data_IF_182281643309
#
_entry.id   IF_182281643309
#
_cell.length_a   1.000
_cell.length_b   1.000
_cell.length_c   1.000
_cell.angle_alpha   90.00
_cell.angle_beta   90.00
_cell.angle_gamma   90.00
#
_symmetry.space_group_name_H-M   'P 1'
#
loop_
_entity.id
_entity.type
_entity.pdbx_description
1 polymer ?
#
# COMPACT_ATOMS: atom_id res chain seq x y z
N UNK A 1 17.56 -30.02 -3.91
CA UNK A 1 16.16 -29.53 -4.26
C UNK A 1 15.66 -28.42 -3.86
N UNK A 2 16.89 -27.59 -3.45
CA UNK A 2 15.97 -26.53 -2.32
C UNK A 2 15.67 -25.68 -2.96
N UNK A 3 14.50 -25.14 -2.29
CA UNK A 3 14.09 -23.58 -2.16
C UNK A 3 14.23 -22.73 -1.05
N UNK A 4 14.68 -21.59 -1.21
CA UNK A 4 14.86 -21.07 -0.23
C UNK A 4 13.54 -20.67 0.80
N UNK A 5 13.15 -20.60 1.99
CA UNK A 5 12.91 -19.91 2.97
C UNK A 5 12.45 -18.57 2.82
N UNK A 6 11.26 -17.61 2.52
CA UNK A 6 11.25 -16.66 3.05
C UNK A 6 11.21 -16.22 4.53
N UNK A 7 11.66 -15.31 5.52
CA UNK A 7 11.10 -15.47 7.53
C UNK A 7 9.94 -14.41 7.02
N UNK A 8 8.95 -14.32 7.16
CA UNK A 8 7.92 -13.32 7.81
C UNK A 8 8.68 -12.29 8.57
N UNK A 9 8.26 -11.08 8.37
CA UNK A 9 8.39 -9.84 9.23
C UNK A 9 7.42 -9.27 9.61
N UNK A 10 7.58 -9.62 11.17
CA UNK A 10 6.82 -8.42 11.79
C UNK A 10 6.98 -7.14 11.49
N UNK A 11 5.71 -6.14 11.19
CA UNK A 11 6.24 -4.55 11.46
C UNK A 11 5.69 -4.36 12.65
N UNK A 12 6.65 -3.90 13.25
CA UNK A 12 6.30 -2.72 14.71
C UNK A 12 7.06 -1.75 14.28
N UNK A 13 6.12 -0.95 14.87
CA UNK A 13 6.30 0.51 14.96
C UNK A 13 7.40 1.39 15.30
N UNK A 14 8.53 1.97 14.93
CA UNK A 14 9.39 2.45 15.08
C UNK A 14 9.51 3.68 16.08
N UNK A 15 9.64 3.44 17.50
CA UNK A 15 10.00 4.68 18.30
C UNK A 15 10.92 5.28 17.86
N UNK A 16 11.35 6.69 17.17
CA UNK A 16 12.47 8.21 17.04
C UNK A 16 13.18 8.24 15.38
N UNK A 17 13.54 8.83 14.95
CA UNK A 17 14.05 9.32 13.59
C UNK A 17 15.18 8.28 13.57
N UNK A 18 15.11 7.95 12.15
CA UNK A 18 16.26 7.28 11.57
C UNK A 18 16.99 8.24 10.73
N UNK A 19 18.49 7.92 10.75
CA UNK A 19 19.46 8.76 10.14
C UNK A 19 19.22 8.72 8.37
N UNK A 20 19.81 10.05 8.23
CA UNK A 20 19.49 10.35 6.90
C UNK A 20 20.36 9.93 5.78
N UNK A 21 19.72 9.19 4.83
CA UNK A 21 20.97 8.74 3.41
C UNK A 21 20.53 9.35 2.28
N UNK A 22 22.11 9.74 2.03
CA UNK A 22 22.51 10.42 0.41
C UNK A 22 21.38 9.90 -0.67
N UNK A 23 20.84 10.67 -1.21
CA UNK A 23 20.69 10.12 -2.65
C UNK A 23 21.88 9.58 -3.61
N UNK A 24 21.48 8.22 -4.28
CA UNK A 24 22.31 7.47 -5.23
C UNK A 24 21.21 7.90 -6.53
N UNK A 25 21.59 8.74 -7.59
CA UNK A 25 21.59 8.79 -9.31
C UNK A 25 22.23 7.40 -9.54
N UNK A 26 21.48 6.85 -10.72
CA UNK A 26 21.37 6.13 -11.36
C UNK A 26 20.72 5.98 -13.13
N UNK A 27 21.42 6.37 -13.35
CA UNK A 27 21.32 6.01 -15.26
C UNK A 27 20.95 4.84 -15.66
N UNK A 28 19.98 4.67 -16.58
CA UNK A 28 19.34 3.29 -17.24
C UNK A 28 20.38 2.62 -18.35
N UNK A 29 19.96 1.01 -18.30
CA UNK A 29 20.11 0.60 -19.52
C UNK A 29 21.01 -1.13 -19.32
N UNK A 30 20.23 -2.19 -19.04
CA UNK A 30 20.47 -3.44 -20.28
C UNK A 30 19.17 -4.34 -19.69
N UNK A 31 18.39 -4.99 -21.30
CA UNK A 31 17.96 -5.44 -21.57
C UNK A 31 17.73 -7.02 -20.39
N UNK A 32 16.45 -7.55 -19.78
CA UNK A 32 16.44 -8.68 -19.33
C UNK A 32 15.91 -10.12 -20.25
N UNK A 33 17.01 -10.53 -20.56
CA UNK A 33 16.85 -11.91 -21.32
C UNK A 33 16.23 -13.04 -20.71
N UNK A 34 15.25 -13.34 -21.93
CA UNK A 34 14.11 -14.59 -21.28
C UNK A 34 15.04 -15.89 -20.84
N UNK A 35 14.41 -16.36 -19.52
CA UNK A 35 14.51 -17.79 -18.93
C UNK A 35 14.33 -18.65 -20.10
N UNK A 36 14.62 -19.73 -20.72
CA UNK A 36 14.28 -20.75 -21.25
C UNK A 36 15.42 -22.00 -20.91
N UNK A 37 14.76 -23.21 -20.73
CA UNK A 37 15.45 -24.47 -20.22
C UNK A 37 16.65 -24.81 -21.00
N UNK A 38 17.34 -25.31 -20.32
CA UNK A 38 18.74 -26.23 -20.46
C UNK A 38 19.41 -26.76 -19.98
N UNK A 39 20.03 -28.04 -20.23
CA UNK A 39 20.04 -29.31 -19.89
C UNK A 39 21.83 -29.00 -19.68
N UNK A 40 22.23 -30.01 -18.62
CA UNK A 40 23.50 -30.03 -18.11
C UNK A 40 24.86 -30.34 -19.33
N UNK A 41 25.88 -29.90 -19.29
CA UNK A 41 27.29 -30.92 -19.70
C UNK A 41 28.31 -30.40 -18.92
N UNK A 42 28.61 -31.50 -18.05
CA UNK A 42 29.82 -31.36 -17.57
C UNK A 42 31.38 -31.44 -18.72
N UNK A 43 32.47 -30.39 -17.93
CA UNK A 43 33.38 -30.94 -18.52
C UNK A 43 35.09 -30.70 -17.26
N UNK A 44 35.48 -31.71 -17.63
CA UNK A 44 36.99 -31.96 -16.63
C UNK A 44 38.19 -31.92 -17.33
N UNK A 45 39.06 -31.08 -16.39
CA UNK A 45 40.49 -31.46 -16.23
C UNK A 45 40.97 -31.10 -14.95
N UNK A 46 41.86 -32.27 -13.97
CA UNK A 46 43.07 -32.65 -14.92
C UNK A 46 43.78 -31.13 -13.72
N UNK A 47 44.71 -31.27 -12.58
CA UNK A 47 45.78 -32.45 -12.33
C UNK A 47 46.70 -32.60 -10.86
N UNK A 48 46.88 -33.15 -10.69
CA UNK A 48 47.71 -33.62 -9.27
C UNK A 48 48.97 -33.15 -8.26
N UNK A 49 49.12 -33.61 -7.29
CA UNK A 49 48.97 -34.14 -6.19
C UNK A 49 49.85 -33.69 -5.20
N UNK A 50 49.35 -33.81 -3.65
CA UNK A 50 50.21 -33.60 -2.36
C UNK A 50 49.34 -34.35 -0.82
N UNK A 51 50.41 -35.22 -1.00
CA UNK A 51 50.77 -35.64 0.76
C UNK A 51 49.70 -35.62 1.87
N UNK A 52 49.15 -36.73 2.46
CA UNK A 52 48.21 -36.74 4.02
C UNK A 52 49.35 -36.64 4.95
N UNK A 53 48.68 -36.05 5.92
CA UNK A 53 49.15 -36.92 7.00
C UNK A 53 47.78 -37.16 8.33
N UNK A 54 47.75 -38.19 8.98
CA UNK A 54 46.76 -38.17 9.59
C UNK A 54 46.38 -37.31 10.89
N UNK A 55 45.04 -37.12 11.36
CA UNK A 55 44.84 -37.41 12.80
C UNK A 55 43.02 -37.03 12.95
N UNK A 56 42.67 -37.80 14.18
CA UNK A 56 41.27 -37.82 15.22
C UNK A 56 40.20 -38.32 14.33
N UNK A 57 39.74 -39.02 14.64
CA UNK A 57 38.37 -39.89 14.36
C UNK A 57 37.62 -38.73 15.28
N UNK A 58 36.51 -38.54 14.88
CA UNK A 58 35.58 -37.46 15.95
C UNK A 58 33.94 -38.38 16.00
N UNK A 59 33.73 -38.50 17.32
CA UNK A 59 32.95 -38.99 17.94
C UNK A 59 31.78 -38.42 17.08
N UNK A 60 30.51 -39.23 16.49
CA UNK A 60 29.39 -38.41 16.03
C UNK A 60 28.33 -38.70 17.03
N UNK A 61 28.24 -37.63 18.41
CA UNK A 61 26.95 -37.29 18.64
C UNK A 61 26.23 -36.60 17.76
N UNK A 62 25.40 -37.38 17.91
CA UNK A 62 23.62 -37.44 17.14
C UNK A 62 23.02 -36.42 18.08
N UNK A 63 22.21 -34.83 17.19
CA UNK A 63 21.67 -34.51 17.82
C UNK A 63 20.44 -34.75 18.30
N UNK A 64 20.06 -34.74 19.17
CA UNK A 64 18.34 -35.33 19.76
C UNK A 64 17.51 -34.22 18.65
N UNK A 65 16.13 -34.98 18.08
CA UNK A 65 15.65 -34.21 16.89
C UNK A 65 14.70 -33.00 18.00
N UNK A 66 15.00 -32.30 17.98
CA UNK A 66 13.80 -31.30 18.34
C UNK A 66 13.14 -31.09 18.01
N UNK A 67 11.44 -31.11 18.01
CA UNK A 67 10.37 -31.01 17.68
C UNK A 67 9.97 -29.88 17.32
N UNK A 68 9.99 -30.09 15.80
CA UNK A 68 9.66 -28.64 15.14
C UNK A 68 7.76 -28.26 15.62
N UNK A 69 7.59 -27.24 15.76
CA UNK A 69 6.73 -26.99 16.18
C UNK A 69 5.62 -26.51 14.91
N UNK A 70 4.59 -26.97 15.32
CA UNK A 70 3.41 -26.76 13.73
C UNK A 70 3.25 -25.71 13.51
N UNK A 71 3.19 -25.51 12.50
CA UNK A 71 3.03 -23.75 11.79
C UNK A 71 1.54 -23.57 12.26
N UNK A 72 1.86 -21.67 13.15
CA UNK A 72 0.80 -21.35 13.37
C UNK A 72 0.36 -20.54 12.36
N UNK A 73 -1.08 -21.34 12.02
CA UNK A 73 -1.73 -20.65 10.87
C UNK A 73 -2.76 -19.53 11.88
N UNK A 74 -2.14 -18.45 11.13
CA UNK A 74 -3.01 -17.35 11.68
C UNK A 74 -4.52 -17.62 11.57
N UNK A 75 -5.40 -17.74 12.15
CA UNK A 75 -6.51 -17.58 11.76
C UNK A 75 -7.19 -16.47 11.44
N UNK A 76 -6.34 -15.34 11.87
CA UNK A 76 -6.75 -13.58 11.21
C UNK A 76 -6.85 -13.37 10.01
N UNK A 77 -7.74 -12.47 9.07
CA UNK A 77 -7.76 -12.30 7.95
C UNK A 77 -6.38 -11.15 7.64
N UNK A 78 -5.90 -11.56 6.70
CA UNK A 78 -5.26 -10.84 6.37
C UNK A 78 -5.05 -10.01 4.67
N UNK A 79 -4.89 -8.84 5.05
CA UNK A 79 -5.04 -7.88 4.09
C UNK A 79 -3.43 -7.55 2.90
N UNK A 80 -3.32 -7.95 1.87
CA UNK A 80 -2.34 -7.29 1.01
C UNK A 80 -2.47 -5.58 0.76
N UNK A 81 -1.02 -5.27 1.10
CA UNK A 81 -0.69 -3.69 1.36
C UNK A 81 0.36 -3.23 0.10
N UNK A 82 -0.37 -2.64 -0.77
CA UNK A 82 0.65 -1.85 -1.86
C UNK A 82 1.82 -0.76 -1.46
N UNK A 83 2.45 -0.78 -0.73
CA UNK A 83 3.26 0.47 -0.41
C UNK A 83 4.22 0.83 -2.00
N UNK A 84 4.16 2.25 -2.43
CA UNK A 84 4.92 2.91 -3.24
C UNK A 84 6.35 3.10 -3.02
N UNK A 85 6.24 3.38 -2.06
CA UNK A 85 7.71 4.45 -1.86
C UNK A 85 8.02 4.46 -0.06
N UNK A 86 8.72 4.70 0.24
CA UNK A 86 9.23 4.59 1.49
C UNK A 86 8.92 5.49 2.76
N UNK A 87 8.44 6.96 2.33
CA UNK A 87 7.73 7.45 3.18
C UNK A 87 6.04 7.56 2.83
N UNK A 88 4.95 6.52 2.36
CA UNK A 88 3.98 6.52 1.90
C UNK A 88 3.66 5.43 2.77
N UNK A 89 4.05 5.11 3.86
CA UNK A 89 3.37 3.58 4.72
C UNK A 89 1.82 3.95 4.85
N UNK A 90 1.64 2.43 5.51
CA UNK A 90 -0.06 2.80 5.87
C UNK A 90 0.12 3.51 7.06
N UNK A 91 0.44 3.78 8.10
CA UNK A 91 0.23 5.13 8.98
C UNK A 91 -1.05 5.14 9.84
N UNK A 92 -1.94 5.91 10.46
CA UNK A 92 -2.82 5.67 11.01
C UNK A 92 -4.00 4.76 10.65
N UNK A 93 -4.49 4.54 9.20
CA UNK A 93 -5.15 2.98 8.50
C UNK A 93 -4.51 2.11 9.02
N UNK A 94 -3.19 1.62 9.21
CA UNK A 94 -2.45 0.45 9.22
C UNK A 94 -2.63 0.11 10.71
N UNK A 95 -2.32 1.31 11.69
CA UNK A 95 -2.33 1.28 13.29
C UNK A 95 -4.02 0.60 13.97
N UNK A 96 -4.80 1.67 13.20
CA UNK A 96 -6.26 1.01 13.33
C UNK A 96 -6.85 -0.25 12.85
N UNK A 97 -6.40 -0.88 11.67
CA UNK A 97 -6.38 -2.34 11.05
C UNK A 97 -5.64 -3.36 12.46
N UNK A 98 -4.72 -3.16 12.54
CA UNK A 98 -4.25 -4.16 13.63
C UNK A 98 -5.34 -4.25 14.53
N UNK A 99 -5.79 -3.07 15.23
CA UNK A 99 -6.90 -2.99 16.16
C UNK A 99 -7.92 -3.76 16.08
N UNK A 100 -8.07 -4.02 14.93
CA UNK A 100 -9.62 -5.04 14.47
C UNK A 100 -9.16 -6.42 14.26
N UNK A 101 -8.16 -6.80 14.10
CA UNK A 101 -7.74 -8.12 14.23
C UNK A 101 -6.88 -8.58 12.65
N UNK A 102 -7.11 -7.27 11.75
CA UNK A 102 -6.43 -8.10 10.59
C UNK A 102 -5.41 -7.71 10.81
N UNK A 103 -4.35 -9.34 9.96
CA UNK A 103 -2.74 -8.90 9.42
C UNK A 103 -2.46 -8.25 8.38
N UNK A 104 -1.53 -7.74 8.19
CA UNK A 104 -1.25 -6.79 7.29
C UNK A 104 0.32 -7.24 6.69
N UNK A 105 0.03 -7.42 4.81
CA UNK A 105 1.29 -8.31 4.73
C UNK A 105 1.64 -7.56 3.87
N UNK A 106 2.87 -6.88 3.86
CA UNK A 106 3.13 -4.84 3.23
C UNK A 106 4.27 -5.37 1.92
N UNK A 107 3.98 -4.91 0.48
CA UNK A 107 4.89 -5.68 -0.40
C UNK A 107 5.03 -3.88 -0.98
N UNK A 108 6.69 -3.96 -1.42
CA UNK A 108 7.38 -2.87 -1.65
C UNK A 108 7.59 -3.34 -3.29
N UNK A 109 6.85 -3.20 -3.99
CA UNK A 109 7.39 -4.05 -5.37
C UNK A 109 8.52 -2.76 -5.84
N UNK A 110 8.11 -1.50 -5.41
CA UNK A 110 9.49 -0.22 -6.16
C UNK A 110 10.70 -0.65 -5.44
N UNK A 111 11.13 -1.65 -4.79
CA UNK A 111 12.32 -2.17 -4.06
C UNK A 111 12.41 -3.87 -5.20
N UNK A 112 11.31 -4.09 -5.69
CA UNK A 112 11.75 -5.06 -6.50
C UNK A 112 10.99 -6.57 -5.59
N UNK A 113 10.43 -6.34 -5.02
CA UNK A 113 9.89 -7.41 -3.85
C UNK A 113 8.48 -7.86 -5.36
N UNK A 114 8.37 -9.25 -5.62
CA UNK A 114 7.01 -9.37 -6.46
C UNK A 114 5.90 -9.37 -5.47
N UNK A 115 4.98 -9.11 -6.29
CA UNK A 115 3.44 -8.82 -6.20
C UNK A 115 2.82 -10.18 -6.61
N UNK A 116 1.95 -10.83 -5.64
CA UNK A 116 0.69 -11.92 -5.44
C UNK A 116 0.68 -11.74 -6.94
N UNK A 117 0.39 -12.92 -7.68
CA UNK A 117 -0.05 -13.66 -9.24
C UNK A 117 -2.15 -13.40 -9.01
N UNK A 118 -2.46 -13.41 -7.37
CA UNK A 118 -3.84 -13.09 -7.17
C UNK A 118 -4.21 -12.67 -5.98
N UNK A 119 -5.18 -12.31 -5.81
CA UNK A 119 -5.71 -12.06 -4.11
C UNK A 119 -6.12 -13.43 -3.46
N UNK A 120 -6.14 -14.61 -3.96
CA UNK A 120 -6.31 -15.67 -3.01
C UNK A 120 -5.90 -15.83 -1.87
N UNK A 121 -6.41 -15.84 -0.65
CA UNK A 121 -5.97 -15.92 0.70
C UNK A 121 -5.99 -14.63 1.25
N UNK A 122 -6.19 -13.70 0.56
CA UNK A 122 -6.06 -12.19 1.36
C UNK A 122 -7.56 -12.05 1.59
N UNK A 123 -8.53 -11.16 2.51
CA UNK A 123 -9.32 -10.78 2.92
C UNK A 123 -9.35 -9.36 2.37
N UNK A 124 -8.87 -8.60 2.41
CA UNK A 124 -8.34 -7.47 1.24
C UNK A 124 -7.25 -7.31 1.01
N UNK A 125 -7.25 -5.90 0.36
CA UNK A 125 -6.53 -5.37 -0.65
C UNK A 125 -6.49 -3.40 -0.34
N UNK A 126 -5.05 -2.91 0.43
CA UNK A 126 -5.28 -1.94 0.65
C UNK A 126 -3.90 -1.07 -0.17
N UNK A 127 -4.37 -0.57 -1.16
CA UNK A 127 -3.53 0.28 -2.40
C UNK A 127 -3.03 1.44 -1.82
N UNK A 128 -1.70 1.81 -0.96
CA UNK A 128 -1.39 3.16 -0.70
C UNK A 128 -0.87 4.22 -1.87
N UNK A 129 -0.51 5.59 -1.36
CA UNK A 129 -0.49 6.57 -1.91
C UNK A 129 1.34 6.65 -2.85
N UNK A 130 1.63 7.09 -3.53
CA UNK A 130 2.96 7.43 -3.95
C UNK A 130 3.33 8.27 -4.86
N UNK A 131 4.72 8.95 -5.15
CA UNK A 131 4.85 10.03 -6.24
C UNK A 131 4.72 9.54 -7.78
N UNK A 132 4.26 8.20 -7.77
CA UNK A 132 4.36 8.04 -9.25
C UNK A 132 3.18 8.37 -10.30
N UNK A 133 3.45 8.78 -10.93
CA UNK A 133 2.03 8.74 -11.94
C UNK A 133 1.35 7.33 -12.29
N UNK A 134 -0.08 7.54 -12.18
CA UNK A 134 -0.83 5.95 -12.27
C UNK A 134 -0.77 5.63 -13.65
N UNK A 135 -0.35 6.11 -15.03
CA UNK A 135 -0.23 6.02 -16.20
C UNK A 135 1.39 5.52 -16.30
N UNK A 136 2.23 6.26 -15.68
CA UNK A 136 3.90 6.04 -16.10
C UNK A 136 3.97 4.56 -15.95
N UNK A 137 4.16 3.82 -16.97
CA UNK A 137 4.14 2.26 -16.25
C UNK A 137 6.05 1.94 -16.80
N UNK A 138 6.66 2.77 -17.32
CA UNK A 138 8.11 2.75 -17.45
C UNK A 138 8.89 3.43 -16.13
N UNK A 139 8.06 4.43 -15.65
CA UNK A 139 8.94 4.80 -14.61
C UNK A 139 8.86 4.01 -13.00
N UNK A 140 7.19 3.21 -13.67
CA UNK A 140 6.63 2.57 -12.15
C UNK A 140 6.07 0.96 -13.21
N UNK A 141 7.14 -0.09 -13.16
CA UNK A 141 6.87 -1.18 -13.87
C UNK A 141 5.99 -1.94 -13.00
N UNK A 142 5.74 -1.90 -11.71
CA UNK A 142 5.13 -2.38 -11.01
C UNK A 142 3.46 -2.31 -11.25
N UNK A 143 3.17 -1.01 -11.53
CA UNK A 143 1.78 -0.47 -11.79
C UNK A 143 0.78 -1.52 -12.13
N UNK A 144 1.18 -1.76 -13.63
CA UNK A 144 0.23 -3.06 -14.56
C UNK A 144 -0.11 -4.27 -13.75
N UNK A 145 0.41 -4.66 -12.52
CA UNK A 145 0.22 -5.61 -11.85
C UNK A 145 -0.60 -4.99 -10.70
N UNK A 146 -0.79 -4.07 -9.61
CA UNK A 146 -1.32 -3.06 -9.29
C UNK A 146 -2.65 -3.18 -9.80
N UNK A 147 -2.88 -2.66 -10.87
CA UNK A 147 -4.41 -2.34 -12.13
C UNK A 147 -4.93 -4.35 -12.03
N UNK A 148 -4.08 -5.07 -12.21
CA UNK A 148 -4.59 -6.43 -12.26
C UNK A 148 -5.31 -6.55 -10.65
N UNK A 149 -4.77 -6.72 -9.94
CA UNK A 149 -5.17 -7.00 -8.57
C UNK A 149 -6.59 -5.66 -8.35
N UNK A 150 -6.49 -4.75 -8.47
CA UNK A 150 -7.10 -3.71 -8.54
C UNK A 150 -8.86 -4.65 -9.37
N UNK A 151 -8.47 -5.14 -10.76
CA UNK A 151 -9.35 -5.66 -11.48
C UNK A 151 -10.21 -6.76 -10.53
N UNK A 152 -8.98 -7.84 -10.26
CA UNK A 152 -9.50 -9.21 -9.06
C UNK A 152 -10.00 -8.61 -8.23
N UNK A 153 -9.94 -7.54 -7.38
CA UNK A 153 -10.69 -7.27 -6.43
C UNK A 153 -11.85 -6.99 -6.57
N UNK A 154 -12.26 -5.63 -7.59
CA UNK A 154 -13.79 -5.48 -7.83
C UNK A 154 -13.98 -6.69 -8.62
N UNK A 155 -13.62 -7.37 -9.70
CA UNK A 155 -14.47 -8.38 -10.04
C UNK A 155 -15.01 -9.67 -8.78
N UNK A 156 -14.58 -9.79 -7.98
CA UNK A 156 -14.67 -10.69 -6.54
C UNK A 156 -14.93 -10.02 -5.89
N UNK A 157 -15.44 -8.81 -5.20
CA UNK A 157 -16.01 -7.89 -4.29
C UNK A 157 -15.06 -8.01 -3.40
N UNK A 158 -13.51 -8.78 -3.24
CA UNK A 158 -12.56 -8.33 -2.18
C UNK A 158 -12.52 -6.97 -1.70
N UNK A 159 -12.75 -6.25 -0.79
CA UNK A 159 -12.75 -5.39 -0.02
C UNK A 159 -11.53 -4.64 -0.33
N UNK A 160 -11.36 -3.26 -1.18
CA UNK A 160 -10.39 -2.79 -1.88
C UNK A 160 -10.82 -0.83 -1.27
N UNK A 161 -9.32 -0.82 -0.36
CA UNK A 161 -9.38 0.98 0.04
C UNK A 161 -8.06 0.91 -0.83
N UNK A 162 -8.26 2.11 -1.41
CA UNK A 162 -6.95 2.54 -2.59
C UNK A 162 -6.69 4.61 -2.58
N UNK A 163 -5.90 4.44 -2.16
CA UNK A 163 -5.46 6.04 -1.33
C UNK A 163 -4.44 6.63 -2.46
N UNK A 164 -4.86 8.16 -2.45
CA UNK A 164 -4.13 9.23 -3.33
C UNK A 164 -3.74 8.33 -4.96
N UNK A 165 -2.62 8.02 -5.22
CA UNK A 165 -2.21 7.10 -5.89
C UNK A 165 -3.01 5.86 -6.48
N UNK A 166 -3.19 4.79 -5.31
CA UNK A 166 -4.31 4.18 -5.60
C UNK A 166 -5.76 4.11 -5.62
N UNK A 167 -6.08 5.69 -5.34
CA UNK A 167 -7.29 6.11 -5.94
C UNK A 167 -7.39 6.02 -7.06
N UNK A 168 -6.43 7.14 -7.84
CA UNK A 168 -6.14 7.16 -9.38
C UNK A 168 -5.94 6.10 -9.96
N UNK A 169 -5.16 4.83 -9.72
CA UNK A 169 -4.95 3.47 -10.43
C UNK A 169 -6.65 3.06 -10.05
N UNK A 170 -7.24 2.94 -9.17
CA UNK A 170 -8.75 2.74 -8.88
C UNK A 170 -9.86 3.03 -9.87
N UNK A 171 -9.60 4.54 -10.47
CA UNK A 171 -10.06 4.86 -11.12
C UNK A 171 -9.84 4.74 -12.71
N UNK A 172 -8.67 4.86 -13.44
CA UNK A 172 -7.85 4.81 -13.90
C UNK A 172 -8.09 3.50 -14.96
N UNK A 173 -7.54 2.29 -13.86
CA UNK A 173 -8.57 0.98 -14.21
C UNK A 173 -9.09 0.71 -15.04
N UNK A 174 -10.41 1.53 -14.27
CA UNK A 174 -12.05 1.32 -14.61
C UNK A 174 -12.69 2.07 -15.53
N UNK A 175 -11.47 2.80 -16.38
CA UNK A 175 -12.14 3.39 -17.14
C UNK A 175 -12.96 5.34 -16.49
N UNK A 176 -11.70 5.31 -15.88
CA UNK A 176 -11.75 6.80 -15.03
C UNK A 176 -10.95 7.47 -16.30
N UNK A 177 -10.25 8.82 -15.38
CA UNK A 177 -9.34 9.61 -16.14
C UNK A 177 -9.22 10.57 -14.65
N UNK A 178 -7.63 10.84 -14.79
CA UNK A 178 -6.79 11.14 -14.01
C UNK A 178 -6.04 12.26 -14.92
N UNK A 179 -6.03 13.63 -14.01
CA UNK A 179 -4.63 14.52 -14.57
C UNK A 179 -4.16 15.60 -13.87
N UNK A 180 -3.11 16.03 -14.67
CA UNK A 180 -2.53 16.97 -13.42
C UNK A 180 -3.07 18.52 -12.97
N UNK A 181 -3.26 18.25 -11.68
CA UNK A 181 -3.99 20.07 -11.11
C UNK A 181 -3.81 20.71 -11.96
N UNK A 182 -4.88 21.43 -12.72
CA UNK A 182 -4.48 22.88 -13.53
C UNK A 182 -4.18 23.96 -12.40
N UNK A 183 -4.49 24.10 -10.70
CA UNK A 183 -4.26 24.92 -10.36
C UNK A 183 -2.83 24.87 -9.23
N UNK A 184 -2.22 23.45 -9.06
CA UNK A 184 -0.60 23.28 -8.84
C UNK A 184 -1.62 22.39 -7.69
N UNK A 185 -0.60 22.07 -6.90
CA UNK A 185 -1.26 20.88 -5.66
C UNK A 185 -1.96 21.26 -5.06
N UNK A 186 -3.29 20.39 -3.86
CA UNK A 186 -3.65 20.17 -2.63
C UNK A 186 -3.27 19.94 -1.52
N UNK A 187 -2.56 21.00 -0.88
CA UNK A 187 -1.53 20.47 0.82
C UNK A 187 -2.08 20.74 1.74
N UNK A 188 -2.47 20.01 3.06
CA UNK A 188 -2.92 20.81 4.25
C UNK A 188 -4.01 20.14 4.74
N UNK A 189 -4.75 20.28 5.53
CA UNK A 189 -6.00 19.96 6.27
C UNK A 189 -6.94 20.74 5.54
N UNK A 190 -7.68 20.05 4.67
CA UNK A 190 -8.72 20.60 3.95
C UNK A 190 -9.71 19.72 4.13
N UNK A 191 -11.57 20.81 4.13
CA UNK A 191 -12.38 20.56 4.75
C UNK A 191 -13.16 19.25 3.63
N UNK A 192 -13.98 18.75 3.78
CA UNK A 192 -14.43 17.77 2.70
C UNK A 192 -15.84 17.50 3.38
N UNK A 193 -16.82 18.14 2.01
CA UNK A 193 -17.84 17.88 1.92
C UNK A 193 -18.84 16.47 1.76
N UNK A 194 -19.56 16.25 2.05
CA UNK A 194 -20.34 15.06 1.93
C UNK A 194 -21.55 14.88 1.17
N UNK A 195 -21.33 14.08 -0.05
CA UNK A 195 -22.23 14.07 -1.08
C UNK A 195 -23.63 12.88 -0.48
N UNK A 196 -25.14 12.87 -1.06
CA UNK A 196 -25.77 12.49 -0.65
C UNK A 196 -25.86 10.37 -0.55
N UNK A 197 -24.81 10.13 -1.54
CA UNK A 197 -24.83 8.46 -1.20
C UNK A 197 -23.88 8.20 -0.51
N UNK A 198 -23.03 9.34 0.37
CA UNK A 198 -21.78 8.39 1.37
C UNK A 198 -23.08 8.42 2.62
N UNK A 199 -24.56 8.67 2.68
CA UNK A 199 -25.85 8.21 3.57
C UNK A 199 -25.74 6.42 3.11
N UNK A 200 -25.37 5.78 4.59
CA UNK A 200 -25.34 4.55 4.52
C UNK A 200 -24.42 3.81 4.06
N UNK A 201 -23.40 4.23 3.31
CA UNK A 201 -22.11 4.18 2.89
C UNK A 201 -21.50 3.32 3.96
N UNK A 202 -21.24 1.78 3.75
CA UNK A 202 -20.16 1.67 4.93
C UNK A 202 -19.53 2.12 5.65
N UNK A 203 -18.57 2.72 4.95
CA UNK A 203 -17.33 3.70 5.32
C UNK A 203 -17.40 4.69 5.71
N UNK A 204 -18.66 5.67 4.73
CA UNK A 204 -18.46 7.26 4.59
C UNK A 204 -19.67 7.85 5.52
N UNK A 205 -20.81 6.48 5.18
CA UNK A 205 -22.19 7.35 6.50
C UNK A 205 -21.72 8.17 7.53
N UNK A 206 -20.57 7.64 8.43
CA UNK A 206 -20.48 8.51 9.92
C UNK A 206 -19.34 9.40 9.84
N UNK A 207 -19.04 9.81 8.45
CA UNK A 207 -18.30 11.02 8.63
C UNK A 207 -18.80 12.64 9.04
N UNK A 208 -18.53 13.54 9.92
CA UNK A 208 -18.90 14.38 9.57
C UNK A 208 -18.90 15.24 8.65
N UNK A 209 -20.05 16.13 8.30
CA UNK A 209 -19.99 17.85 7.52
C UNK A 209 -18.76 18.69 7.42
N UNK A 210 -18.08 18.55 6.69
CA UNK A 210 -16.65 19.65 7.01
C UNK A 210 -15.73 18.81 7.68
N UNK A 211 -15.83 17.20 8.06
CA UNK A 211 -14.27 17.06 7.98
C UNK A 211 -13.39 17.11 7.45
N UNK A 212 -12.08 17.56 8.28
CA UNK A 212 -10.63 18.00 7.76
C UNK A 212 -10.30 16.79 7.19
N UNK A 213 -9.39 16.25 6.04
CA UNK A 213 -8.73 15.82 5.40
C UNK A 213 -7.34 16.30 4.91
N UNK A 214 -6.27 14.99 5.74
CA UNK A 214 -4.98 15.49 5.12
C UNK A 214 -4.34 15.12 3.44
N UNK A 215 -4.40 16.53 2.80
CA UNK A 215 -3.97 16.38 1.16
C UNK A 215 -2.82 16.74 1.25
N UNK A 216 -1.92 16.21 -0.28
CA UNK A 216 -0.77 15.94 -0.65
C UNK A 216 -0.54 15.49 -2.05
N UNK A 217 -1.51 16.04 -3.16
CA UNK A 217 -1.51 15.74 -4.23
C UNK A 217 -1.05 16.74 -5.43
N UNK A 218 -0.81 16.11 -6.33
CA UNK A 218 -0.63 16.77 -7.56
C UNK A 218 -1.62 16.52 -9.14
N UNK A 219 -2.07 15.26 -8.68
CA UNK A 219 -2.99 15.01 -9.81
C UNK A 219 -4.46 14.60 -9.37
N UNK A 220 -5.17 14.58 -10.08
CA UNK A 220 -6.67 14.18 -9.25
C UNK A 220 -7.82 13.51 -10.29
N UNK A 221 -8.35 12.64 -9.94
CA UNK A 221 -9.43 11.68 -10.86
C UNK A 221 -10.25 13.29 -11.42
N UNK A 222 -10.10 13.27 -12.66
CA UNK A 222 -11.29 14.34 -13.41
C UNK A 222 -12.56 13.72 -13.67
N UNK A 223 -12.41 12.46 -14.28
CA UNK A 223 -13.54 11.89 -14.49
C UNK A 223 -13.74 9.97 -13.57
N UNK A 224 -14.62 10.09 -13.34
CA UNK A 224 -14.97 8.87 -12.27
C UNK A 224 -15.53 7.70 -13.33
N UNK A 225 -15.09 6.25 -13.14
CA UNK A 225 -15.23 5.04 -13.68
C UNK A 225 -17.03 5.09 -14.32
N UNK A 226 -17.56 4.87 -15.23
CA UNK A 226 -18.82 4.59 -15.01
C UNK A 226 -20.39 4.25 -13.92
N UNK A 227 -19.58 3.42 -13.67
CA UNK A 227 -20.53 2.98 -11.92
C UNK A 227 -19.97 2.64 -11.10
N UNK A 228 -19.22 4.13 -10.89
CA UNK A 228 -18.18 5.01 -9.71
C UNK A 228 -19.31 5.99 -9.28
N UNK A 229 -19.83 5.71 -7.54
CA UNK A 229 -20.72 6.77 -6.35
C UNK A 229 -19.80 7.73 -5.87
N UNK A 230 -19.83 9.29 -5.95
CA UNK A 230 -19.14 9.56 -5.75
C UNK A 230 -19.59 9.64 -3.91
N UNK A 231 -18.76 9.72 -3.50
CA UNK A 231 -19.22 9.90 -1.57
C UNK A 231 -19.09 11.43 -0.78
N UNK A 232 -17.65 11.90 -1.28
CA UNK A 232 -17.21 12.77 -0.32
C UNK A 232 -16.61 14.24 -1.92
N UNK A 233 -16.75 15.23 -1.93
CA UNK A 233 -16.03 15.74 -2.60
C UNK A 233 -15.39 17.12 -1.66
N UNK A 234 -14.73 18.11 -2.40
CA UNK A 234 -13.90 19.29 -1.76
C UNK A 234 -14.10 20.27 -2.96
N UNK A 235 -13.62 21.72 -2.09
CA UNK A 235 -14.29 22.60 -3.30
C UNK A 235 -13.17 22.93 -4.30
N UNK A 236 -11.41 22.12 -3.91
CA UNK A 236 -10.51 22.29 -5.09
C UNK A 236 -10.25 21.02 -6.12
N UNK A 237 -10.82 20.10 -5.34
CA UNK A 237 -10.86 18.72 -6.09
C UNK A 237 -12.52 18.17 -5.71
N UNK A 238 -12.91 17.43 -7.10
CA UNK A 238 -14.33 17.14 -6.61
C UNK A 238 -14.60 16.43 -6.48
N UNK A 239 -13.34 14.89 -6.21
CA UNK A 239 -13.66 13.58 -6.40
C UNK A 239 -12.75 13.02 -5.33
N UNK A 240 -13.19 13.52 -4.30
CA UNK A 240 -12.19 12.88 -2.40
C UNK A 240 -12.51 11.72 -2.11
N UNK A 241 -13.43 11.14 -2.41
CA UNK A 241 -14.06 9.99 -2.20
C UNK A 241 -15.25 9.09 -3.05
N UNK A 242 -15.09 8.10 -3.58
CA UNK A 242 -15.86 7.15 -4.45
C UNK A 242 -16.01 6.12 -4.11
N UNK A 243 -16.74 5.12 -4.36
CA UNK A 243 -17.23 3.68 -4.32
C UNK A 243 -16.98 2.98 -5.46
N UNK A 244 -17.04 1.82 -6.54
CA UNK A 244 -17.15 1.25 -6.85
C UNK A 244 -17.80 -0.14 -6.68
N UNK A 245 -18.83 -0.56 -7.41
CA UNK A 245 -19.25 -2.26 -6.61
C UNK A 245 -19.33 -2.09 -5.16
N UNK A 246 -19.74 -2.90 -4.61
CA UNK A 246 -19.83 -3.50 -3.36
C UNK A 246 -19.09 -2.90 -2.27
N UNK A 247 -17.90 -3.35 -2.51
CA UNK A 247 -16.53 -3.30 -1.88
C UNK A 247 -14.88 -2.82 -2.36
N UNK A 248 -15.42 -1.53 -2.98
CA UNK A 248 -13.94 -0.95 -3.59
C UNK A 248 -13.73 1.03 -3.49
N UNK A 249 -12.99 1.50 -2.48
CA UNK A 249 -13.30 2.53 -2.16
C UNK A 249 -11.83 3.15 -2.67
N UNK A 250 -11.93 4.50 -3.31
CA UNK A 250 -10.97 5.38 -3.65
C UNK A 250 -11.05 6.50 -3.05
N UNK A 251 -10.08 6.77 -2.69
CA UNK A 251 -9.83 8.31 -1.34
C UNK A 251 -8.69 8.53 -2.33
N UNK A 252 -8.77 10.28 -2.47
CA UNK A 252 -7.53 11.33 -2.80
C UNK A 252 -6.92 11.78 -1.79
N UNK A 253 -7.73 11.97 -0.51
CA UNK A 253 -6.85 12.39 0.69
C UNK A 253 -6.01 11.15 1.02
N UNK A 254 -5.27 11.41 2.35
CA UNK A 254 -4.43 10.24 3.27
C UNK A 254 -5.30 10.31 4.31
N UNK A 255 -6.28 9.64 4.44
CA UNK A 255 -6.79 9.17 5.90
C UNK A 255 -5.48 8.47 6.94
N UNK A 256 -4.42 8.02 6.59
CA UNK A 256 -2.90 7.47 6.91
C UNK A 256 -2.37 8.66 7.70
N UNK A 257 -2.01 9.51 7.08
CA UNK A 257 -1.59 11.03 7.41
C UNK A 257 -1.71 11.65 8.31
N UNK A 258 -0.47 11.89 9.10
CA UNK A 258 -0.86 13.28 10.16
C UNK A 258 0.46 14.33 9.97
N UNK A 259 0.62 15.28 10.99
CA UNK A 259 1.52 16.36 11.35
C UNK A 259 2.75 15.83 10.49
N UNK A 260 3.33 14.75 11.50
CA UNK A 260 4.69 14.13 11.42
C UNK A 260 5.17 13.50 9.50
N UNK A 261 4.24 12.91 9.21
CA UNK A 261 4.15 12.36 8.11
C UNK A 261 4.83 13.76 6.88
N UNK A 262 3.37 14.56 6.90
CA UNK A 262 3.29 15.63 6.23
C UNK A 262 4.53 16.67 6.44
N UNK A 263 5.08 16.63 7.61
CA UNK A 263 6.53 17.40 7.91
C UNK A 263 7.51 17.08 7.08
N UNK A 264 7.60 15.46 6.96
CA UNK A 264 8.43 14.63 5.87
C UNK A 264 8.46 14.76 4.52
N UNK A 265 7.00 14.96 4.18
CA UNK A 265 7.22 15.55 2.62
C UNK A 265 7.05 17.07 1.98
N UNK A 266 6.69 17.77 3.33
CA UNK A 266 6.94 19.49 3.25
C UNK A 266 8.79 19.26 2.88
N UNK A 267 9.72 18.58 3.79
CA UNK A 267 10.85 18.66 3.43
C UNK A 267 11.58 18.62 2.00
N UNK A 268 10.77 17.13 1.75
CA UNK A 268 11.24 17.09 0.11
C UNK A 268 10.60 17.25 -0.77
N UNK A 269 9.27 17.78 -0.87
CA UNK A 269 8.19 18.47 -2.19
C UNK A 269 8.15 19.58 -1.78
N UNK A 270 8.24 20.42 -0.96
CA UNK A 270 8.17 21.90 -0.08
C UNK A 270 8.53 22.44 -1.54
N UNK A 271 9.92 22.39 -1.44
CA UNK A 271 10.51 23.02 -2.73
C UNK A 271 9.42 23.73 -4.52
N UNK A 272 9.11 22.58 -4.24
CA UNK A 272 8.05 22.33 -5.57
C UNK A 272 6.89 22.94 -5.42
N UNK A 273 5.93 22.49 -4.55
CA UNK A 273 4.99 23.22 -3.45
C UNK A 273 4.95 24.96 -3.65
N UNK A 274 6.40 25.69 -2.96
CA UNK A 274 6.46 27.06 -3.02
C UNK A 274 6.49 27.44 -4.18
N UNK A 275 7.13 26.75 -5.42
CA UNK A 275 7.28 26.98 -6.81
C UNK A 275 5.48 26.95 -7.31
N UNK A 276 4.98 26.37 -6.79
CA UNK A 276 3.41 26.48 -7.57
C UNK A 276 2.42 27.20 -6.58
N UNK A 277 3.21 28.02 -6.04
CA UNK A 277 2.41 29.23 -5.38
C UNK A 277 1.92 28.88 -3.86
N UNK A 278 1.91 27.24 -3.72
CA UNK A 278 1.26 27.01 -2.29
C UNK A 278 2.99 26.94 -0.73
N UNK A 279 2.12 26.49 -0.23
CA UNK A 279 2.65 26.97 1.19
C UNK A 279 2.73 25.75 2.23
N UNK A 280 4.13 25.14 2.21
CA UNK A 280 4.07 23.57 2.67
C UNK A 280 4.19 23.95 4.28
N UNK A 281 4.60 24.62 4.94
CA UNK A 281 4.88 25.22 6.36
C UNK A 281 3.27 25.77 6.82
N UNK A 282 2.75 26.49 5.99
CA UNK A 282 1.32 26.15 6.41
C UNK A 282 0.34 24.87 6.17
N UNK A 283 1.08 24.11 5.06
CA UNK A 283 0.28 22.71 4.86
C UNK A 283 0.41 22.60 6.21
N UNK A 284 1.92 21.70 6.45
CA UNK A 284 2.07 21.19 8.29
C UNK A 284 1.24 21.46 9.14
N UNK A 285 1.09 23.33 9.56
CA UNK A 285 0.76 23.36 10.74
C UNK A 285 -0.61 23.03 10.70
N UNK A 286 -1.34 23.09 9.65
CA UNK A 286 -2.91 22.85 9.70
C UNK A 286 -3.04 21.57 9.63
N UNK A 287 -2.23 20.39 9.51
CA UNK A 287 -2.85 19.16 9.32
C UNK A 287 -2.32 19.03 11.07
N UNK A 288 -1.70 19.49 11.26
CA UNK A 288 -1.31 19.34 13.13
C UNK A 288 -2.29 19.87 14.02
N UNK A 289 -3.01 21.43 13.52
CA UNK A 289 -3.80 21.69 14.19
C UNK A 289 -5.15 20.85 14.07
N UNK A 290 -5.16 19.89 12.73
CA UNK A 290 -6.12 19.36 12.91
C UNK A 290 -6.30 17.59 13.07
N UNK A 291 -5.00 17.35 13.70
CA UNK A 291 -4.84 15.71 14.14
C UNK A 291 -5.77 15.59 15.01
N UNK A 292 -5.92 15.77 16.09
CA UNK A 292 -6.98 15.12 16.63
C UNK A 292 -8.26 14.75 16.03
N UNK A 293 -8.91 15.58 14.78
CA UNK A 293 -10.24 15.14 14.53
C UNK A 293 -9.78 14.49 13.19
N UNK A 294 -8.55 14.18 12.73
CA UNK A 294 -7.88 13.16 11.37
C UNK A 294 -8.14 12.00 12.22
N UNK A 295 -7.60 11.53 13.20
CA UNK A 295 -7.52 10.39 14.49
C UNK A 295 -8.62 9.49 14.55
N UNK A 296 -9.69 10.79 14.86
CA UNK A 296 -10.75 10.39 15.05
C UNK A 296 -11.53 10.21 14.19
N UNK A 297 -11.80 10.40 12.86
CA UNK A 297 -12.79 10.44 11.97
C UNK A 297 -11.89 9.11 10.74
N UNK A 298 -11.23 9.57 10.38
CA UNK A 298 -9.82 8.52 9.86
C UNK A 298 -10.01 7.58 10.25
N UNK A 299 -9.51 7.40 11.90
CA UNK A 299 -9.28 6.02 12.63
C UNK A 299 -10.56 5.76 12.43
N UNK A 300 -11.78 5.60 12.77
CA UNK A 300 -12.78 5.06 12.32
C UNK A 300 -13.74 4.82 11.14
N UNK A 301 -12.90 6.00 10.55
CA UNK A 301 -13.50 5.07 8.59
C UNK A 301 -12.95 4.00 8.66
N UNK A 302 -11.12 3.55 9.16
CA UNK A 302 -10.31 2.65 8.93
C UNK A 302 -10.52 1.48 9.43
N UNK A 303 -11.20 1.34 11.16
CA UNK A 303 -11.71 0.37 11.68
C UNK A 303 -13.14 -0.25 10.97
N UNK A 304 -14.05 0.47 10.54
CA UNK A 304 -14.97 0.49 9.56
C UNK A 304 -14.46 -0.61 8.56
N UNK A 305 -13.17 0.34 7.45
CA UNK A 305 -13.03 -0.64 6.86
C UNK A 305 -12.31 -2.55 6.81
N UNK A 306 -12.07 -2.44 8.22
CA UNK A 306 -11.14 -3.71 8.75
C UNK A 306 -12.70 -4.63 9.52
N UNK A 307 -13.59 -3.91 9.69
CA UNK A 307 -15.00 -5.23 10.11
C UNK A 307 -15.71 -5.35 8.47
N UNK A 308 -15.40 -4.84 7.19
CA UNK A 308 -16.11 -4.97 6.19
C UNK A 308 -14.91 -6.00 5.32
N UNK A 309 -13.31 -5.63 5.53
CA UNK A 309 -12.88 -6.72 5.26
C UNK A 309 -13.05 -8.17 6.21
N UNK A 310 -13.33 -8.24 7.37
CA UNK A 310 -13.42 -9.21 8.02
C UNK A 310 -14.77 -10.18 8.28
N UNK A 311 -15.83 -9.56 7.67
CA UNK A 311 -16.98 -9.85 7.15
C UNK A 311 -17.24 -11.00 6.05
N UNK A 312 -15.72 -10.44 5.21
CA UNK A 312 -15.43 -11.23 3.41
C UNK A 312 -15.67 -12.77 4.51
N UNK A 313 -14.30 -12.67 5.24
CA UNK A 313 -13.64 -13.95 5.87
C UNK A 313 -14.60 -15.30 6.29
N UNK A 314 -16.35 -14.26 7.18
CA UNK A 314 -16.79 -15.23 7.48
C UNK A 314 -17.58 -16.04 6.76
N UNK A 315 -17.71 -17.18 7.23
CA UNK A 315 -18.50 -18.54 5.72
C UNK A 315 -19.99 -18.31 6.07
N UNK A 316 -20.83 -17.97 5.10
CA UNK A 316 -22.39 -17.55 4.96
C UNK A 316 -22.70 -18.44 5.90
N UNK A 317 -23.24 -18.43 7.20
CA UNK A 317 -24.20 -18.68 8.34
C UNK A 317 -24.91 -20.16 7.55
N UNK A 318 -25.22 -21.34 7.58
CA UNK A 318 -25.80 -22.33 6.89
C UNK A 318 -27.02 -21.87 7.87
N UNK A 319 -28.02 -21.25 7.77
CA UNK A 319 -29.27 -21.11 8.34
C UNK A 319 -29.35 -22.73 7.55
N UNK A 320 -30.15 -23.64 9.18
CA UNK A 320 -30.90 -24.57 8.80
C UNK A 320 -32.38 -24.50 9.21
#
# INVERSE_FOLDING_TARGET
>A
MDVLIRPGRTYSVPAGPAPRGRACLLRPGAPLEQCSAGTILRRSSGEAPGRSPALRERETVTPALSEIPAPLTSDAPSVLVVQHEDDAGPGLVGDRLGRTGVHLDVVHPWRGECLPGTLGGYAGLLVLGGSANCEDDEAAPWLPRVRDLIRQAVAEDVPLLAICLGGQLLAHTLGGTVVRRPRGPEVGAVPLRRLPAAEGDPLFARVPEGAPAAQWHWDEVARLPADAVPLLTGDACRHQAFRVGAAAWGVQFHPEVLAATTADWAASDGPAVRKAGGDPDAAVASVRSAEPELRAVWGAVAEAWGTVVRARVRPATTVR
#
